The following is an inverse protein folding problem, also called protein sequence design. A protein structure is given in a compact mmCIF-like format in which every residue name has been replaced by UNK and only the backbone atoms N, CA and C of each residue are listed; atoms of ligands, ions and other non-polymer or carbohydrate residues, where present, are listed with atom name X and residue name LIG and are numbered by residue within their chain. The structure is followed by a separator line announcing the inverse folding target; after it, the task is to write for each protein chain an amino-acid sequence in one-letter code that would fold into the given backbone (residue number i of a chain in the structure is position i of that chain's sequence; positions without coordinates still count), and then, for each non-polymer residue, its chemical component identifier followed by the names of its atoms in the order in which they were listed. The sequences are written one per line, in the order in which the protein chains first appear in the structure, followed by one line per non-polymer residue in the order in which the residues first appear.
data_IF_219799390791
#
_entry.id   IF_219799390791
#
_cell.length_a   1.000
_cell.length_b   1.000
_cell.length_c   1.000
_cell.angle_alpha   90.00
_cell.angle_beta   90.00
_cell.angle_gamma   90.00
#
_symmetry.space_group_name_H-M   'P 1'
#
loop_
_entity.id
_entity.type
_entity.pdbx_description
1 polymer ?
#
# COMPACT_ATOMS: atom_id res chain seq x y z
N UNK A 1 -1.01 22.04 6.20
CA UNK A 1 -0.33 21.42 4.90
C UNK A 1 -0.47 22.72 3.87
N UNK A 2 0.88 23.23 3.30
CA UNK A 2 0.75 24.22 2.39
C UNK A 2 0.00 23.45 0.42
N UNK A 3 -0.35 24.12 -0.23
CA UNK A 3 -1.02 23.27 -1.24
C UNK A 3 0.24 22.64 -2.37
N UNK A 4 1.43 23.12 -1.76
CA UNK A 4 2.57 22.50 -2.35
C UNK A 4 3.00 21.42 -1.89
N UNK A 5 3.11 21.25 -0.44
CA UNK A 5 3.20 19.49 0.44
C UNK A 5 1.92 19.06 -0.28
N UNK A 6 0.67 19.32 -0.62
CA UNK A 6 -0.18 18.14 -0.88
C UNK A 6 0.05 17.38 -2.17
N UNK A 7 0.71 18.73 -3.23
CA UNK A 7 0.97 18.68 -4.14
C UNK A 7 2.47 17.55 -4.29
N UNK A 8 3.02 17.45 -3.98
CA UNK A 8 4.25 16.54 -3.50
C UNK A 8 3.43 15.39 -2.94
N UNK A 9 3.17 15.37 -1.96
CA UNK A 9 2.49 14.17 -1.58
C UNK A 9 1.33 13.12 -2.65
N UNK A 10 0.48 13.48 -3.04
CA UNK A 10 -0.02 13.22 -4.33
C UNK A 10 1.04 12.62 -4.97
N UNK A 11 2.17 13.25 -5.88
CA UNK A 11 2.91 12.68 -6.71
C UNK A 11 3.47 11.98 -6.19
N UNK A 12 4.14 11.72 -4.92
CA UNK A 12 4.56 10.50 -4.21
C UNK A 12 4.02 9.67 -4.35
N UNK A 13 2.94 9.20 -4.23
CA UNK A 13 2.17 8.43 -4.00
C UNK A 13 1.44 7.95 -5.34
N UNK A 14 1.68 8.88 -6.58
CA UNK A 14 1.38 8.33 -7.86
C UNK A 14 2.85 7.68 -8.60
N UNK A 15 3.67 8.42 -7.79
CA UNK A 15 5.35 7.72 -8.82
C UNK A 15 5.52 6.61 -8.07
N UNK A 16 4.87 6.26 -6.48
CA UNK A 16 5.07 5.10 -6.07
C UNK A 16 4.33 3.40 -6.95
N UNK A 17 2.76 4.23 -6.97
CA UNK A 17 2.11 3.17 -7.99
C UNK A 17 2.65 2.82 -9.16
N UNK A 18 3.28 3.52 -9.75
CA UNK A 18 3.74 3.73 -11.26
C UNK A 18 4.86 2.87 -11.47
N UNK A 19 5.64 2.65 -10.54
CA UNK A 19 6.62 1.86 -10.43
C UNK A 19 6.62 0.50 -10.48
N UNK A 20 5.59 -0.19 -9.50
CA UNK A 20 4.72 -1.36 -9.87
C UNK A 20 4.29 -1.40 -10.88
N UNK A 21 3.33 -0.60 -11.36
CA UNK A 21 2.64 -0.69 -12.52
C UNK A 21 3.56 -1.33 -13.61
N UNK A 22 4.97 -0.71 -13.68
CA UNK A 22 5.73 -0.38 -14.84
C UNK A 22 6.25 -2.26 -14.88
N UNK A 23 6.52 -3.08 -13.75
CA UNK A 23 6.89 -3.58 -13.55
C UNK A 23 6.00 -5.42 -14.11
N UNK A 24 4.79 -4.54 -13.72
CA UNK A 24 3.71 -5.93 -14.23
C UNK A 24 3.99 -7.02 -15.19
N UNK A 25 4.84 -6.18 -16.54
CA UNK A 25 4.38 -6.80 -17.63
C UNK A 25 5.57 -7.97 -17.44
N UNK A 26 6.28 -7.79 -16.92
CA UNK A 26 7.89 -8.71 -16.40
C UNK A 26 7.48 -9.67 -15.29
N UNK A 27 6.69 -9.84 -14.73
CA UNK A 27 6.65 -10.60 -13.90
C UNK A 27 5.07 -11.47 -14.35
N UNK A 28 6.29 -13.08 -14.22
CA UNK A 28 5.41 -14.48 -14.05
C UNK A 28 4.44 -14.56 -12.94
N UNK A 29 3.01 -14.72 -13.04
CA UNK A 29 1.97 -14.13 -12.23
C UNK A 29 1.54 -15.47 -11.98
N UNK A 30 2.54 -16.63 -12.12
CA UNK A 30 2.42 -18.71 -11.13
C UNK A 30 3.66 -18.14 -10.25
N UNK A 31 4.67 -17.16 -10.66
CA UNK A 31 5.73 -17.09 -9.56
C UNK A 31 5.80 -16.93 -8.30
N UNK A 32 6.42 -17.64 -7.21
CA UNK A 32 6.75 -16.72 -6.00
C UNK A 32 7.46 -15.39 -6.13
N UNK A 33 7.08 -14.63 -5.69
CA UNK A 33 8.27 -13.40 -5.23
C UNK A 33 8.52 -13.48 -3.91
N UNK A 34 7.64 -13.70 -2.97
CA UNK A 34 7.89 -14.18 -1.82
C UNK A 34 7.61 -15.30 -1.25
N UNK A 35 8.30 -16.41 -0.19
CA UNK A 35 7.63 -17.56 0.34
C UNK A 35 6.10 -17.52 0.43
N UNK A 36 5.46 -18.33 -0.56
CA UNK A 36 3.58 -18.57 -0.41
C UNK A 36 3.09 -17.28 -0.92
N UNK A 37 3.76 -15.98 -1.77
CA UNK A 37 3.25 -15.00 -2.58
C UNK A 37 3.67 -14.39 -3.73
N UNK A 38 2.64 -14.49 -4.62
CA UNK A 38 3.05 -14.13 -5.86
C UNK A 38 2.47 -13.13 -6.06
N UNK A 39 2.16 -12.54 -7.62
CA UNK A 39 2.35 -11.08 -7.71
C UNK A 39 0.74 -10.35 -7.06
N UNK A 40 -0.45 -12.02 -7.75
CA UNK A 40 -1.64 -11.90 -6.71
C UNK A 40 -1.92 -11.23 -5.30
N UNK A 41 -0.89 -12.32 -4.38
CA UNK A 41 -0.72 -12.07 -3.34
C UNK A 41 -0.53 -10.62 -2.55
N UNK A 42 0.75 -10.54 -3.29
CA UNK A 42 1.29 -9.12 -2.95
C UNK A 42 0.30 -7.68 -3.14
N UNK A 43 -0.24 -7.63 -4.50
CA UNK A 43 -1.55 -6.48 -4.65
C UNK A 43 -2.61 -6.61 -3.40
N UNK A 44 -3.22 -7.93 -3.42
CA UNK A 44 -4.40 -8.26 -2.23
C UNK A 44 -3.95 -7.61 -0.94
N UNK A 45 -2.48 -7.90 -0.16
CA UNK A 45 -2.26 -7.13 0.86
C UNK A 45 -2.00 -5.50 0.42
N UNK A 46 -0.73 -4.79 -0.40
CA UNK A 46 -1.44 -3.81 -0.65
C UNK A 46 -2.81 -3.09 -0.97
N UNK A 47 -3.49 -3.71 -1.10
CA UNK A 47 -4.87 -3.44 -1.49
C UNK A 47 -5.46 -3.21 0.12
N UNK A 48 -5.08 -4.12 1.01
CA UNK A 48 -5.42 -4.52 1.98
C UNK A 48 -5.11 -3.18 3.33
N UNK A 49 -4.08 -3.00 2.73
CA UNK A 49 -3.20 -1.33 3.59
C UNK A 49 -3.77 0.23 2.91
N UNK A 50 -4.16 0.26 1.90
CA UNK A 50 -5.23 1.40 1.65
C UNK A 50 -6.12 1.60 1.87
N UNK A 51 -6.99 -0.05 2.17
CA UNK A 51 -8.00 0.30 2.60
C UNK A 51 -7.94 0.68 3.95
N UNK A 52 -7.53 -0.33 4.86
CA UNK A 52 -6.91 0.50 6.16
C UNK A 52 -6.52 1.93 6.45
N UNK A 53 -5.96 2.45 5.20
CA UNK A 53 -5.59 3.65 5.52
C UNK A 53 -7.10 5.05 5.28
N UNK A 54 -7.78 4.04 4.23
CA UNK A 54 -8.95 4.89 3.80
C UNK A 54 -9.81 5.10 4.95
N UNK A 55 -10.06 3.77 5.65
CA UNK A 55 -10.89 3.62 6.76
C UNK A 55 -10.03 4.40 8.39
N UNK A 56 -8.94 4.58 7.96
CA UNK A 56 -8.69 5.19 9.15
C UNK A 56 -8.51 6.89 9.28
N UNK A 57 -7.85 7.26 8.04
CA UNK A 57 -9.02 8.89 6.96
C UNK A 57 -10.24 9.10 7.60
N UNK A 58 -11.00 8.34 7.21
CA UNK A 58 -12.29 8.21 7.50
C UNK A 58 -12.78 8.35 8.88
N UNK A 59 -12.51 8.00 9.48
CA UNK A 59 -12.44 8.17 11.12
C UNK A 59 -12.12 9.39 11.60
N UNK A 60 -11.06 9.76 11.39
CA UNK A 60 -10.31 10.89 11.53
C UNK A 60 -11.09 11.99 10.85
N UNK A 61 -11.63 12.17 9.96
CA UNK A 61 -12.52 12.98 9.19
C UNK A 61 -13.80 13.34 9.93
N UNK A 62 -14.60 11.95 10.44
CA UNK A 62 -15.80 12.06 11.02
C UNK A 62 -15.47 12.18 12.54
N UNK A 63 -14.29 12.38 12.89
CA UNK A 63 -13.92 12.84 14.09
C UNK A 63 -14.90 11.56 15.19
N UNK A 64 -14.60 10.21 14.68
CA UNK A 64 -15.22 8.96 15.13
C UNK A 64 -13.87 8.04 15.53
N UNK A 65 -13.74 7.06 16.63
CA UNK A 65 -12.91 6.25 16.99
C UNK A 65 -13.22 5.15 15.66
N UNK A 66 -11.95 4.86 15.53
CA UNK A 66 -11.37 3.89 14.69
C UNK A 66 -12.39 2.39 15.22
N UNK A 67 -12.90 1.95 13.63
CA UNK A 67 -14.07 0.83 13.45
C UNK A 67 -12.82 -0.41 13.14
N UNK A 68 -11.87 -0.21 12.60
CA UNK A 68 -10.59 -1.30 12.69
C UNK A 68 -10.15 -2.03 13.94
N UNK A 69 -10.49 -2.79 14.53
CA UNK A 69 -9.33 -3.60 15.60
C UNK A 69 -8.21 -3.17 15.55
N UNK A 70 -7.52 -2.86 16.92
CA UNK A 70 -6.37 -2.94 17.50
C UNK A 70 -5.70 -4.06 16.40
N UNK A 71 -4.70 -3.49 15.43
CA UNK A 71 -3.37 -4.06 14.64
C UNK A 71 -1.96 -4.20 15.62
N UNK A 72 -2.01 -5.30 16.15
CA UNK A 72 -0.92 -5.93 16.86
C UNK A 72 -0.40 -6.77 16.09
N UNK A 73 -0.80 -7.28 15.04
CA UNK A 73 -0.16 -8.47 14.36
C UNK A 73 -0.44 -7.92 13.21
N UNK A 74 0.75 -7.43 12.71
CA UNK A 74 1.04 -7.34 11.04
C UNK A 74 0.93 -8.61 10.30
N UNK A 75 1.43 -9.73 10.60
CA UNK A 75 1.08 -11.09 9.34
C UNK A 75 0.01 -11.40 9.94
N UNK A 76 -0.78 -10.80 10.71
CA UNK A 76 -2.33 -11.52 11.35
C UNK A 76 -3.18 -10.64 10.02
N UNK A 77 -3.28 -9.24 10.05
CA UNK A 77 -3.28 -8.51 9.13
C UNK A 77 -3.61 -8.54 7.78
N UNK A 78 -2.30 -8.78 7.06
CA UNK A 78 -1.76 -8.73 5.56
C UNK A 78 -2.84 -10.53 5.55
N UNK A 79 -2.48 -11.54 5.88
CA UNK A 79 -3.37 -13.03 6.02
C UNK A 79 -4.68 -12.33 6.15
N UNK A 80 -5.24 -11.78 6.64
CA UNK A 80 -6.75 -11.20 6.25
C UNK A 80 -7.11 -10.41 4.91
N UNK A 81 -6.30 -9.52 4.49
CA UNK A 81 -6.11 -8.61 3.99
C UNK A 81 -6.07 -9.72 2.61
N UNK A 82 -5.35 -10.41 2.54
CA UNK A 82 -5.16 -12.12 1.10
C UNK A 82 -6.70 -12.74 1.13
N UNK A 83 -7.00 -12.77 1.94
CA UNK A 83 -7.64 -14.48 2.55
C UNK A 83 -9.15 -13.15 1.83
N UNK A 84 -9.60 -12.77 2.93
CA UNK A 84 -10.96 -11.74 1.92
C UNK A 84 -10.65 -11.61 0.68
N UNK A 85 -9.61 -11.67 -0.31
CA UNK A 85 -9.82 -11.71 -1.64
C UNK A 85 -9.37 -12.88 -2.71
N UNK A 86 -9.36 -14.07 -1.41
CA UNK A 86 -8.74 -15.17 -2.65
C UNK A 86 -10.07 -15.93 -3.80
N UNK A 87 -11.00 -15.36 -3.61
CA UNK A 87 -12.21 -15.78 -4.50
C UNK A 87 -12.17 -14.98 -5.78
N UNK A 88 -11.41 -13.79 -5.84
CA UNK A 88 -11.36 -13.42 -6.59
C UNK A 88 -9.96 -13.23 -8.29
N UNK A 89 -10.24 -13.43 -9.07
CA UNK A 89 -9.55 -13.98 -10.34
C UNK A 89 -8.84 -12.81 -10.13
N UNK A 90 -7.09 -13.01 -10.84
CA UNK A 90 -6.04 -11.85 -10.94
C UNK A 90 -6.31 -10.66 -11.48
N UNK A 91 -7.26 -10.72 -12.17
CA UNK A 91 -7.95 -8.89 -13.37
C UNK A 91 -8.94 -8.45 -12.44
N UNK A 92 -9.41 -8.93 -11.27
CA UNK A 92 -10.40 -8.47 -10.50
C UNK A 92 -9.15 -7.46 -8.90
N UNK A 93 -8.16 -8.88 -9.06
CA UNK A 93 -7.60 -8.18 -7.69
C UNK A 93 -6.70 -6.76 -8.47
N UNK A 94 -6.05 -6.94 -9.70
CA UNK A 94 -5.72 -5.86 -10.26
C UNK A 94 -6.63 -4.17 -10.00
N UNK A 95 -7.96 -4.92 -10.51
CA UNK A 95 -8.64 -3.39 -10.60
C UNK A 95 -9.22 -3.17 -9.43
N UNK A 96 -9.03 -3.31 -8.48
CA UNK A 96 -9.22 -3.40 -6.88
C UNK A 96 -7.87 -2.57 -5.97
N UNK A 97 -6.56 -3.48 -6.64
CA UNK A 97 -5.53 -2.66 -6.55
C UNK A 97 -5.23 -0.99 -6.75
N UNK A 98 -5.52 -0.88 -8.37
CA UNK A 98 -5.92 0.46 -8.71
C UNK A 98 -7.08 1.13 -8.09
N UNK A 99 -7.80 0.73 -8.01
CA UNK A 99 -9.45 1.17 -7.10
C UNK A 99 -8.78 2.09 -6.22
N UNK A 100 -8.38 0.99 -5.22
CA UNK A 100 -7.87 1.66 -3.96
C UNK A 100 -7.47 2.41 -3.60
N UNK A 101 -6.14 2.49 -3.87
CA UNK A 101 -4.85 3.77 -4.53
C UNK A 101 -5.98 5.13 -5.20
N UNK A 102 -6.87 4.86 -6.09
CA UNK A 102 -6.97 6.08 -6.57
C UNK A 102 -8.43 7.05 -5.44
N UNK A 103 -9.34 6.09 -4.95
CA UNK A 103 -9.66 6.51 -3.67
C UNK A 103 -9.12 7.22 -2.58
N UNK A 104 -8.13 6.31 -1.63
CA UNK A 104 -7.36 7.10 -1.31
C UNK A 104 -6.56 8.49 -1.96
N UNK A 105 -5.89 8.59 -3.08
CA UNK A 105 -5.49 9.38 -3.62
C UNK A 105 -6.46 10.71 -3.76
N UNK A 106 -7.79 10.76 -4.15
CA UNK A 106 -8.72 11.23 -4.04
C UNK A 106 -9.53 11.92 -2.97
N UNK A 107 -9.38 10.70 -1.61
CA UNK A 107 -9.49 11.26 -0.31
C UNK A 107 -8.10 12.55 0.09
N UNK A 108 -7.15 12.04 -0.18
CA UNK A 108 -5.81 12.83 0.29
C UNK A 108 -6.16 14.55 -0.45
N UNK A 109 -6.70 14.45 -1.98
CA UNK A 109 -6.80 15.82 -2.61
C UNK A 109 -7.58 16.10 -1.83
N UNK A 110 -8.91 15.93 -1.68
CA UNK A 110 -9.78 16.96 -1.08
C UNK A 110 -10.10 16.75 0.72
N UNK A 111 -8.50 16.45 0.87
CA UNK A 111 -8.54 16.61 2.62
C UNK A 111 -8.71 17.63 2.99
N UNK A 112 -9.72 17.98 3.92
CA UNK A 112 -9.41 19.92 4.65
C UNK A 112 -7.91 19.95 5.29
N UNK A 113 -7.79 21.41 4.87
CA UNK A 113 -6.30 21.69 5.22
C UNK A 113 -5.89 21.71 6.85
N UNK A 114 -7.09 21.88 7.40
CA UNK A 114 -7.08 22.68 8.50
C UNK A 114 -6.67 21.17 9.31
N UNK A 115 -7.20 19.89 8.66
CA UNK A 115 -6.94 18.45 9.43
C UNK A 115 -5.42 17.65 9.44
N UNK A 116 -5.23 18.07 8.19
CA UNK A 116 -3.79 17.61 8.41
C UNK A 116 -2.68 17.67 9.21
N UNK A 117 -2.99 18.76 9.97
CA UNK A 117 -1.92 19.43 11.30
C UNK A 117 -2.80 18.59 12.33
N UNK A 118 -3.76 17.81 11.90
CA UNK A 118 -4.35 17.79 13.58
C UNK A 118 -3.92 15.63 14.08
N UNK A 119 -3.34 15.12 14.83
CA UNK A 119 -2.77 14.10 14.67
C UNK A 119 -4.00 13.23 14.75
N UNK A 120 -3.82 11.85 13.75
CA UNK A 120 -4.76 10.77 13.29
C UNK A 120 -4.35 9.78 14.21
N UNK A 121 -5.17 8.93 14.75
CA UNK A 121 -5.26 8.09 15.74
C UNK A 121 -5.12 7.06 14.79
N UNK A 122 -3.46 6.15 14.83
CA UNK A 122 -3.65 4.36 13.92
C UNK A 122 -4.04 3.82 14.32
N UNK A 123 -4.22 2.28 13.43
CA UNK A 123 -5.07 1.13 14.05
C UNK A 123 -3.73 0.23 15.13
N UNK A 124 -2.40 0.91 14.86
CA UNK A 124 -1.11 -0.18 15.63
C UNK A 124 -0.86 0.16 16.71
N UNK A 125 -1.62 2.00 17.43
CA UNK A 125 -1.69 2.50 18.61
C UNK A 125 -1.01 3.73 18.43
N UNK A 126 -0.77 4.79 19.33
CA UNK A 126 -0.39 6.40 19.31
C UNK A 126 -0.61 7.19 17.83
N UNK A 127 -0.78 8.08 17.80
CA UNK A 127 -0.85 8.86 16.71
C UNK A 127 0.16 9.48 15.46
N UNK A 128 -0.32 9.52 14.14
CA UNK A 128 0.61 10.16 13.24
C UNK A 128 -0.02 11.39 12.79
N UNK A 129 0.72 11.98 11.83
CA UNK A 129 0.12 12.86 10.94
C UNK A 129 -0.78 12.02 9.59
N UNK A 130 -1.51 12.91 9.08
CA UNK A 130 -1.99 12.66 7.45
C UNK A 130 -0.70 12.27 6.39
N UNK A 131 0.34 13.14 6.57
CA UNK A 131 2.11 13.42 5.84
C UNK A 131 2.41 12.16 6.32
N UNK A 132 2.86 11.89 7.44
CA UNK A 132 3.56 10.77 7.93
C UNK A 132 2.88 9.25 7.49
N UNK A 133 1.91 9.49 7.86
CA UNK A 133 1.11 8.01 7.64
C UNK A 133 1.08 7.54 5.91
N UNK A 134 0.84 8.65 4.97
CA UNK A 134 0.77 8.38 3.80
C UNK A 134 2.32 8.17 3.32
N UNK A 135 3.34 8.67 4.13
CA UNK A 135 4.85 9.10 3.41
C UNK A 135 5.09 6.94 3.69
N UNK A 136 4.44 6.97 4.97
CA UNK A 136 4.94 5.35 5.46
C UNK A 136 4.82 4.47 4.65
N UNK A 137 3.17 4.44 4.33
CA UNK A 137 3.05 3.42 3.35
C UNK A 137 3.20 3.76 1.81
N UNK A 138 3.71 4.67 1.10
CA UNK A 138 4.71 4.81 0.51
C UNK A 138 6.34 4.08 0.02
N UNK A 139 6.79 4.51 1.51
CA UNK A 139 7.94 3.67 1.67
C UNK A 139 8.00 2.20 1.59
N UNK A 140 6.61 2.02 2.34
CA UNK A 140 6.09 0.52 2.18
C UNK A 140 5.85 -0.14 1.25
N UNK A 141 5.74 0.55 0.04
CA UNK A 141 5.05 -0.13 -1.35
C UNK A 141 6.64 0.04 -2.46
N UNK A 142 7.32 1.00 -1.98
CA UNK A 142 8.12 1.03 -2.49
C UNK A 142 9.99 -0.01 -1.67
N UNK A 143 9.50 -0.30 -1.12
CA UNK A 143 10.39 -1.98 -0.47
C UNK A 143 9.70 -3.13 -1.53
N UNK A 144 8.61 -3.11 -1.52
CA UNK A 144 8.06 -4.01 -2.53
C UNK A 144 8.27 -4.08 -3.91
N UNK A 145 8.40 -2.50 -4.40
CA UNK A 145 9.01 -2.44 -5.56
C UNK A 145 10.70 -2.95 -5.87
N UNK A 146 11.58 -2.39 -5.04
CA UNK A 146 12.96 -3.02 -4.48
C UNK A 146 13.07 -4.57 -4.71
N UNK A 147 12.17 -5.29 -3.83
CA UNK A 147 12.16 -6.77 -4.04
C UNK A 147 11.54 -7.09 -5.16
N UNK A 148 10.52 -6.77 -5.91
CA UNK A 148 10.48 -7.44 -7.10
C UNK A 148 11.44 -6.97 -8.39
N UNK A 149 12.37 -5.99 -7.96
CA UNK A 149 13.34 -5.58 -8.84
C UNK A 149 14.42 -6.62 -9.03
N UNK A 150 14.57 -6.43 -7.69
CA UNK A 150 15.84 -7.65 -7.28
C UNK A 150 15.47 -9.49 -7.53
N UNK A 151 14.20 -9.20 -7.57
CA UNK A 151 13.47 -10.83 -8.28
C UNK A 151 13.51 -10.97 -9.39
N UNK A 152 13.15 -10.05 -9.97
CA UNK A 152 13.48 -9.97 -11.58
C UNK A 152 14.76 -10.41 -12.38
N UNK A 153 16.03 -9.74 -11.17
CA UNK A 153 17.12 -10.12 -11.64
C UNK A 153 18.11 -11.25 -11.35
N UNK A 154 17.26 -11.75 -10.63
CA UNK A 154 17.60 -13.01 -9.72
C UNK A 154 17.05 -14.14 -10.99
N UNK A 155 15.81 -14.18 -11.52
CA UNK A 155 14.82 -14.71 -12.49
C UNK A 155 15.72 -15.10 -13.80
N UNK A 156 16.13 -13.77 -14.19
CA UNK A 156 16.78 -13.51 -15.48
C UNK A 156 18.31 -13.80 -15.25
N UNK A 157 18.90 -13.87 -13.94
CA UNK A 157 19.57 -14.56 -14.44
C UNK A 157 20.35 -15.22 -13.22
N UNK A 158 19.94 -16.59 -12.93
CA UNK A 158 20.56 -17.12 -12.02
C UNK A 158 21.33 -17.93 -11.44
N UNK A 159 22.45 -16.85 -11.76
CA UNK A 159 24.04 -17.49 -11.43
C UNK A 159 24.64 -15.83 -11.04
N UNK A 160 23.51 -15.28 -10.72
CA UNK A 160 24.49 -13.88 -9.75
C UNK A 160 24.16 -14.56 -8.37
N UNK A 161 25.24 -15.61 -7.93
CA UNK A 161 25.39 -15.44 -6.38
C UNK A 161 25.43 -14.66 -5.86
N UNK A 162 24.67 -14.39 -4.37
CA UNK A 162 24.92 -13.08 -3.34
C UNK A 162 26.06 -12.86 -3.19
N UNK A 163 26.54 -12.07 -3.74
CA UNK A 163 28.24 -10.99 -3.42
C UNK A 163 27.87 -10.88 -1.86
N UNK A 164 28.91 -11.78 -1.47
CA UNK A 164 29.12 -11.16 0.27
C UNK A 164 29.46 -9.29 0.36
#
# INVERSE_FOLDING_TARGET
MSTQERKNLLQLMDDTRAKIEGLLPQIDPHKEIYPGWTIRELLAHVSGWDDTSIETLRAHLNRRPLSIADIHDFDEHNAKSISSRLGLGEEQILREWRSTRQDLRTMIEDYPEEKFRIPVAVPWGGKSTVTDLMEMFCDHEDSHTRDIQKWLQYTENPFIEEGE
#
